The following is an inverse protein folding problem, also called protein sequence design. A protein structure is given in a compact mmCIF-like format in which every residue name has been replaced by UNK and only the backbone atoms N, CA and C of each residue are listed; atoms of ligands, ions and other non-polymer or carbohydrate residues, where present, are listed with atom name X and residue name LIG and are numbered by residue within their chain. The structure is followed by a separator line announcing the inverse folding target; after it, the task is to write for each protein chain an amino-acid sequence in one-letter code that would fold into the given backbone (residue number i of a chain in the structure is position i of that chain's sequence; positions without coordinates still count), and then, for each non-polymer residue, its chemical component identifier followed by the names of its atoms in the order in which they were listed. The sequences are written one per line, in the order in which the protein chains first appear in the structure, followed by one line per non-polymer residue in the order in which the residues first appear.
data_IF_913046398079
#
_entry.id   IF_913046398079
#
_cell.length_a   1.000
_cell.length_b   1.000
_cell.length_c   1.000
_cell.angle_alpha   90.00
_cell.angle_beta   90.00
_cell.angle_gamma   90.00
#
_symmetry.space_group_name_H-M   'P 1'
#
loop_
_entity.id
_entity.type
_entity.pdbx_description
1 polymer ?
#
# COMPACT_ATOMS: atom_id res chain seq x y z
N UNK A 1 -10.29 -50.49 23.85
CA UNK A 1 -11.17 -50.18 22.73
C UNK A 1 -12.00 -48.79 22.58
N UNK A 2 -12.75 -48.39 23.52
CA UNK A 2 -12.91 -47.06 23.88
C UNK A 2 -11.81 -46.53 24.19
N UNK A 3 -10.76 -46.68 24.92
CA UNK A 3 -10.15 -45.62 25.14
C UNK A 3 -8.88 -44.84 24.04
N UNK A 4 -9.19 -45.96 22.73
CA UNK A 4 -8.78 -45.08 21.49
C UNK A 4 -9.49 -44.33 20.55
N UNK A 5 -11.02 -43.87 21.05
CA UNK A 5 -11.61 -43.01 20.88
C UNK A 5 -11.35 -41.83 21.75
N UNK A 6 -11.45 -42.10 22.91
CA UNK A 6 -11.05 -40.81 24.21
C UNK A 6 -9.48 -40.34 23.30
N UNK A 7 -8.38 -41.36 23.64
CA UNK A 7 -6.58 -40.67 22.93
C UNK A 7 -7.12 -40.28 21.33
N UNK A 8 -8.11 -40.57 20.68
CA UNK A 8 -7.59 -39.50 19.84
C UNK A 8 -9.14 -38.96 19.21
N UNK A 9 -9.45 -38.16 20.21
CA UNK A 9 -10.90 -37.22 20.48
C UNK A 9 -11.51 -37.63 19.13
N UNK A 10 -11.96 -38.68 18.60
CA UNK A 10 -13.19 -39.18 17.39
C UNK A 10 -14.22 -39.86 18.25
N UNK A 11 -15.50 -39.08 18.13
CA UNK A 11 -16.43 -40.00 18.66
C UNK A 11 -16.76 -41.41 18.21
N UNK A 12 -17.29 -42.28 18.52
CA UNK A 12 -17.31 -43.96 18.64
C UNK A 12 -18.56 -44.42 17.42
N UNK A 13 -19.35 -43.26 17.18
CA UNK A 13 -20.34 -43.02 16.46
C UNK A 13 -20.17 -42.04 14.91
N UNK A 14 -18.64 -41.63 15.17
CA UNK A 14 -18.21 -40.69 13.53
C UNK A 14 -18.04 -41.79 12.75
N UNK A 15 -18.66 -41.75 11.57
CA UNK A 15 -18.66 -42.29 10.36
C UNK A 15 -17.23 -41.58 9.25
N UNK A 16 -16.33 -42.03 9.83
CA UNK A 16 -14.78 -41.62 8.94
C UNK A 16 -14.81 -41.83 7.65
N UNK A 17 -15.84 -42.18 6.94
CA UNK A 17 -15.85 -42.87 5.42
C UNK A 17 -14.85 -43.87 5.12
N UNK A 18 -15.18 -44.54 4.06
CA UNK A 18 -14.10 -46.07 3.51
C UNK A 18 -12.60 -45.04 3.62
N UNK A 19 -11.76 -44.29 3.79
CA UNK A 19 -10.72 -43.56 3.59
C UNK A 19 -10.78 -42.69 4.01
N UNK A 20 -9.27 -42.26 4.45
CA UNK A 20 -9.22 -40.84 5.04
C UNK A 20 -8.81 -40.11 4.11
N UNK A 21 -8.89 -40.21 2.86
CA UNK A 21 -8.94 -39.13 1.49
C UNK A 21 -9.90 -38.81 1.29
N UNK A 22 -10.97 -39.24 1.77
CA UNK A 22 -12.58 -39.04 1.35
C UNK A 22 -12.72 -37.14 2.68
N UNK A 23 -12.01 -37.59 3.73
CA UNK A 23 -12.32 -37.00 5.11
C UNK A 23 -11.30 -35.76 4.48
N UNK A 24 -10.13 -35.61 3.90
CA UNK A 24 -9.03 -35.19 3.49
C UNK A 24 -9.87 -33.93 2.03
N UNK A 25 -10.29 -34.85 1.19
CA UNK A 25 -11.15 -34.07 0.23
C UNK A 25 -12.13 -33.40 0.62
N UNK A 26 -12.94 -33.53 1.89
CA UNK A 26 -13.93 -33.13 2.04
C UNK A 26 -14.00 -31.44 2.95
N UNK A 27 -12.57 -31.97 3.87
CA UNK A 27 -11.97 -30.66 4.49
C UNK A 27 -10.99 -29.76 3.48
N UNK A 28 -11.18 -30.08 2.65
CA UNK A 28 -10.29 -29.20 1.03
C UNK A 28 -11.66 -28.65 0.65
N UNK A 29 -12.33 -28.98 -0.10
CA UNK A 29 -13.43 -28.40 -0.52
C UNK A 29 -14.01 -27.56 0.49
N UNK A 30 -14.43 -27.63 1.85
CA UNK A 30 -14.48 -26.64 3.07
C UNK A 30 -13.94 -25.24 2.79
N UNK A 31 -12.58 -25.99 2.91
CA UNK A 31 -11.55 -24.32 2.82
C UNK A 31 -11.58 -23.90 1.88
N UNK A 32 -11.67 -24.47 0.75
CA UNK A 32 -11.72 -23.45 -0.22
C UNK A 32 -12.83 -23.05 -0.34
N UNK A 33 -13.91 -23.11 -0.29
CA UNK A 33 -15.09 -22.02 0.28
C UNK A 33 -15.21 -21.09 1.04
N UNK A 34 -14.70 -21.10 2.32
CA UNK A 34 -14.75 -20.12 3.39
C UNK A 34 -13.50 -19.33 2.76
N UNK A 35 -12.23 -19.87 2.21
CA UNK A 35 -11.67 -18.68 1.53
C UNK A 35 -12.11 -18.01 0.28
N UNK A 36 -13.31 -18.78 -0.21
CA UNK A 36 -14.05 -17.97 -1.33
C UNK A 36 -14.92 -17.02 -0.66
N UNK A 37 -16.18 -16.82 0.24
CA UNK A 37 -16.31 -16.37 0.99
C UNK A 37 -15.70 -15.35 1.44
N UNK A 38 -14.37 -15.48 2.60
CA UNK A 38 -13.34 -14.13 3.01
C UNK A 38 -12.90 -13.52 1.28
N UNK A 39 -12.99 -14.27 0.46
CA UNK A 39 -12.15 -13.08 -0.88
C UNK A 39 -13.73 -12.35 -1.26
N UNK A 40 -14.84 -12.95 -1.03
CA UNK A 40 -15.53 -12.00 -1.62
C UNK A 40 -16.19 -10.82 -0.46
N UNK A 41 -15.96 -11.55 0.66
CA UNK A 41 -16.11 -9.98 1.92
C UNK A 41 -15.50 -8.88 1.41
N UNK A 42 -14.05 -9.50 1.20
CA UNK A 42 -12.63 -8.47 1.17
C UNK A 42 -13.18 -7.72 -0.30
N UNK A 43 -13.63 -7.95 -1.39
CA UNK A 43 -14.03 -7.54 -2.20
C UNK A 43 -15.13 -6.32 -2.31
N UNK A 44 -16.23 -6.87 -1.65
CA UNK A 44 -17.69 -6.31 -1.73
C UNK A 44 -17.61 -5.14 -0.76
N UNK A 45 -16.81 -5.45 0.66
CA UNK A 45 -17.42 -4.44 1.99
C UNK A 45 -15.73 -4.22 2.17
N UNK A 46 -14.66 -4.51 2.46
CA UNK A 46 -14.01 -3.88 3.46
C UNK A 46 -12.89 -3.40 2.47
N UNK A 47 -12.19 -3.79 1.02
CA UNK A 47 -11.58 -3.08 0.45
C UNK A 47 -12.49 -1.49 -0.18
N UNK A 48 -13.27 -1.26 -0.74
CA UNK A 48 -14.56 0.02 -0.64
C UNK A 48 -14.15 0.89 0.18
N UNK A 49 -14.52 0.45 1.34
CA UNK A 49 -14.44 0.95 2.66
C UNK A 49 -12.74 1.69 3.00
N UNK A 50 -11.37 0.50 2.79
CA UNK A 50 -10.73 1.51 2.92
C UNK A 50 -10.62 2.42 1.97
N UNK A 51 -10.86 2.15 0.39
CA UNK A 51 -10.72 3.07 -0.17
C UNK A 51 -11.04 4.31 -0.03
N UNK A 52 -12.27 4.39 0.44
CA UNK A 52 -13.28 5.36 0.52
C UNK A 52 -12.52 6.30 1.84
N UNK A 53 -12.36 5.55 2.90
CA UNK A 53 -11.01 5.93 3.93
C UNK A 53 -10.14 7.03 3.48
N UNK A 54 -9.30 6.11 2.42
CA UNK A 54 -7.86 6.99 1.39
C UNK A 54 -8.39 7.71 1.10
N UNK A 55 -9.61 8.05 0.30
CA UNK A 55 -9.63 9.04 -0.32
C UNK A 55 -10.13 10.37 0.42
N UNK A 56 -10.54 10.05 1.44
CA UNK A 56 -11.57 11.14 2.23
C UNK A 56 -9.91 12.01 3.53
N UNK A 57 -8.99 10.81 3.50
CA UNK A 57 -8.04 10.95 4.55
C UNK A 57 -6.45 11.78 3.17
N UNK A 58 -6.87 10.87 2.04
CA UNK A 58 -5.85 12.25 0.86
C UNK A 58 -6.17 13.68 1.09
N UNK A 59 -5.41 14.20 1.83
CA UNK A 59 -5.12 15.35 2.04
C UNK A 59 -4.16 15.53 0.70
N UNK A 60 -4.71 16.54 -0.16
CA UNK A 60 -3.96 17.10 -1.20
C UNK A 60 -2.73 17.39 -0.77
N UNK A 61 -1.80 16.88 -1.47
CA UNK A 61 -0.60 17.06 -1.19
C UNK A 61 -0.28 18.54 -1.42
N UNK A 62 0.46 19.15 -0.47
CA UNK A 62 0.07 20.70 -0.35
C UNK A 62 0.90 21.21 -2.05
N UNK A 63 0.09 21.81 -2.78
CA UNK A 63 0.39 22.27 -4.05
C UNK A 63 1.55 22.76 -3.82
N UNK A 64 2.74 22.63 -4.34
CA UNK A 64 4.18 23.07 -4.03
C UNK A 64 4.00 24.87 -4.43
N UNK A 65 3.90 25.57 -3.40
CA UNK A 65 3.84 26.94 -3.89
C UNK A 65 5.01 27.21 -5.09
N UNK A 66 4.97 27.56 -5.96
CA UNK A 66 6.01 28.31 -6.73
C UNK A 66 6.74 29.29 -5.87
N UNK A 67 8.63 28.65 -5.72
CA UNK A 67 8.90 29.45 -5.06
C UNK A 67 9.03 31.17 -5.91
N UNK A 68 8.98 32.35 -5.54
CA UNK A 68 8.89 33.24 -6.17
C UNK A 68 10.67 33.73 -5.63
N UNK A 69 11.66 33.17 -6.79
CA UNK A 69 12.67 33.84 -6.84
C UNK A 69 13.23 35.08 -7.05
N UNK A 70 13.29 35.98 -6.33
CA UNK A 70 13.84 37.09 -7.41
C UNK A 70 14.97 37.23 -7.85
N UNK A 71 15.15 37.29 -9.34
CA UNK A 71 16.26 37.43 -10.45
C UNK A 71 16.65 38.38 -9.36
N UNK A 72 17.57 38.39 -8.61
CA UNK A 72 18.83 39.66 -8.73
C UNK A 72 19.47 39.66 -10.29
N UNK A 73 19.33 40.73 -10.93
CA UNK A 73 19.94 41.44 -12.38
C UNK A 73 21.17 41.80 -11.33
N UNK A 74 22.07 40.78 -11.62
CA UNK A 74 23.72 41.72 -11.88
C UNK A 74 23.70 42.32 -12.94
N UNK A 75 23.37 43.69 -12.60
CA UNK A 75 23.61 44.47 -13.15
C UNK A 75 25.72 44.51 -13.91
N UNK A 76 25.54 43.60 -14.95
CA UNK A 76 26.84 43.87 -15.41
C UNK A 76 27.30 45.34 -16.28
N UNK A 77 27.79 45.55 -15.34
CA UNK A 77 28.66 47.29 -15.51
C UNK A 77 28.78 47.02 -16.55
N UNK A 78 28.21 47.85 -17.87
CA UNK A 78 28.71 47.95 -19.56
C UNK A 78 29.73 48.10 -19.43
N UNK A 79 30.92 47.10 -20.00
CA UNK A 79 32.55 47.94 -20.15
C UNK A 79 32.13 48.79 -21.19
N UNK A 80 32.19 50.07 -20.60
CA UNK A 80 32.48 51.24 -21.51
C UNK A 80 33.93 50.87 -22.28
N UNK A 81 34.36 51.29 -23.68
CA UNK A 81 34.99 51.17 -24.79
C UNK A 81 35.83 52.05 -23.91
N UNK A 82 35.46 52.86 -24.13
CA UNK A 82 36.54 54.42 -23.56
C UNK A 82 36.57 54.45 -22.18
N UNK A 83 37.56 54.85 -21.91
CA UNK A 83 38.19 55.28 -20.52
C UNK A 83 38.94 56.48 -20.59
N UNK A 84 38.96 57.54 -20.42
CA UNK A 84 39.63 59.02 -20.14
C UNK A 84 40.70 58.74 -19.89
N UNK A 85 41.85 58.86 -20.35
CA UNK A 85 43.52 59.08 -19.09
C UNK A 85 43.66 60.22 -18.49
N UNK A 86 43.40 60.02 -17.52
CA UNK A 86 43.62 60.77 -16.43
C UNK A 86 45.41 61.19 -16.42
N UNK A 87 46.03 62.40 -17.18
CA UNK A 87 47.14 62.70 -17.42
C UNK A 87 47.47 63.71 -15.73
N UNK A 88 47.93 63.08 -14.67
CA UNK A 88 48.26 63.78 -13.68
C UNK A 88 49.67 64.55 -13.77
N UNK A 89 48.83 65.90 -13.70
CA UNK A 89 49.74 66.72 -13.64
C UNK A 89 50.09 67.78 -12.40
N UNK A 90 51.15 67.38 -12.11
CA UNK A 90 51.68 67.89 -10.63
C UNK A 90 50.42 68.23 -9.49
#
# INVERSE_FOLDING_TARGET
MLDFFFYNEISPKEKLGPTGRTIEASIKKRINAVIAIMRDMEKTQTKPTVAMIESLFQTEEPKKKPLILEKKTLEEKPKVRFQEKQNHTN
#
